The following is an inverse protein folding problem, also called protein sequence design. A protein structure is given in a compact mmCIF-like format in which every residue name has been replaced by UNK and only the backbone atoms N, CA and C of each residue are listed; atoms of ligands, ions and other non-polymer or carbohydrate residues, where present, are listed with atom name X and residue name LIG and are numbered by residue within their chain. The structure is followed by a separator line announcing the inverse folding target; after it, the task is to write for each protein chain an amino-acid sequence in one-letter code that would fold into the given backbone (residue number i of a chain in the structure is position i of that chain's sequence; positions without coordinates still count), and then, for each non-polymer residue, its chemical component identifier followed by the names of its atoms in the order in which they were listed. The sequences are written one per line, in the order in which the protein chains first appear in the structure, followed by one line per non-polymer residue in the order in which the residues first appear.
data_IF_082602014142
#
_entry.id   IF_082602014142
#
_cell.length_a   1.000
_cell.length_b   1.000
_cell.length_c   1.000
_cell.angle_alpha   90.00
_cell.angle_beta   90.00
_cell.angle_gamma   90.00
#
_symmetry.space_group_name_H-M   'P 1'
#
loop_
_entity.id
_entity.type
_entity.pdbx_description
1 polymer ?
#
# COMPACT_ATOMS: atom_id res chain seq x y z
N UNK A 1 -12.23 -6.78 -6.90
CA UNK A 1 -13.09 -5.72 -6.09
C UNK A 1 -12.57 -4.22 -6.04
N UNK A 2 -13.81 -3.55 -5.51
CA UNK A 2 -13.10 -2.26 -5.21
C UNK A 2 -12.80 -2.40 -3.62
N UNK A 3 -11.86 -1.69 -3.13
CA UNK A 3 -11.52 -1.82 -1.94
C UNK A 3 -11.88 -0.30 -1.08
N UNK A 4 -11.24 0.71 -1.78
CA UNK A 4 -11.51 1.89 -1.05
C UNK A 4 -11.60 3.39 -2.83
N UNK A 5 -12.26 4.45 -2.85
CA UNK A 5 -12.46 4.94 -3.50
C UNK A 5 -12.24 6.71 -2.84
N UNK A 6 -11.47 7.42 -3.49
CA UNK A 6 -10.77 8.66 -3.06
C UNK A 6 -10.73 10.10 -3.97
N UNK A 7 -10.74 11.18 -3.48
CA UNK A 7 -10.66 12.14 -3.74
C UNK A 7 -8.99 12.43 -3.97
N UNK A 8 -8.35 12.80 -5.50
CA UNK A 8 -7.03 12.38 -5.81
C UNK A 8 -6.12 13.34 -5.48
N UNK A 9 -5.27 13.51 -4.97
CA UNK A 9 -4.40 15.08 -5.14
C UNK A 9 -4.32 15.36 -6.00
N UNK A 10 -4.40 14.92 -7.61
CA UNK A 10 -4.90 15.77 -8.48
C UNK A 10 -5.93 16.08 -8.71
N UNK A 11 -6.43 17.66 -8.91
CA UNK A 11 -7.25 17.73 -9.79
C UNK A 11 -8.35 17.10 -10.47
N UNK A 12 -9.99 16.93 -10.25
CA UNK A 12 -10.97 16.49 -11.21
C UNK A 12 -10.99 14.64 -11.50
N UNK A 13 -10.19 14.18 -10.70
CA UNK A 13 -10.30 12.44 -10.82
C UNK A 13 -10.46 12.09 -9.44
N UNK A 14 -11.09 11.17 -9.05
CA UNK A 14 -10.95 9.75 -8.39
C UNK A 14 -9.79 9.28 -8.34
N UNK A 15 -9.56 8.84 -7.48
CA UNK A 15 -8.29 7.59 -7.29
C UNK A 15 -8.92 6.67 -6.11
N UNK A 16 -8.82 5.30 -7.12
CA UNK A 16 -9.61 4.01 -7.15
C UNK A 16 -8.87 3.13 -6.37
N UNK A 17 -8.72 2.24 -5.54
CA UNK A 17 -8.20 1.08 -5.01
C UNK A 17 -9.04 -0.06 -5.36
N UNK A 18 -8.52 -1.21 -6.15
CA UNK A 18 -8.80 -2.26 -5.94
C UNK A 18 -8.15 -3.49 -6.50
N UNK A 19 -8.91 -4.52 -5.57
CA UNK A 19 -8.13 -5.46 -5.99
C UNK A 19 -8.78 -6.66 -6.80
N UNK A 20 -7.41 -7.10 -7.59
CA UNK A 20 -7.80 -8.17 -8.70
C UNK A 20 -6.37 -9.21 -8.57
N UNK A 21 -6.75 -10.69 -8.51
CA UNK A 21 -6.28 -11.99 -8.59
C UNK A 21 -5.24 -11.61 -7.38
N UNK A 22 -5.71 -10.88 -6.32
CA UNK A 22 -4.76 -11.08 -5.19
C UNK A 22 -3.76 -9.78 -5.15
N UNK A 23 -3.93 -9.24 -6.14
CA UNK A 23 -2.83 -8.02 -6.26
C UNK A 23 -4.33 -6.31 -6.03
N UNK A 24 -3.07 -5.51 -5.39
CA UNK A 24 -3.85 -4.23 -5.00
C UNK A 24 -3.81 -3.64 -6.10
N UNK A 25 -4.25 -2.72 -6.76
CA UNK A 25 -3.81 -1.76 -7.79
C UNK A 25 -4.47 -0.36 -7.23
N UNK A 26 -3.84 0.54 -8.06
CA UNK A 26 -4.57 2.12 -7.94
C UNK A 26 -5.04 2.95 -9.29
N UNK A 27 -5.85 3.53 -9.88
CA UNK A 27 -6.41 3.76 -11.00
C UNK A 27 -6.80 5.26 -10.47
N UNK A 28 -7.18 5.97 -11.90
CA UNK A 28 -7.90 7.36 -11.60
C UNK A 28 -9.41 7.56 -12.76
N UNK A 29 -10.22 8.14 -12.16
CA UNK A 29 -11.25 7.99 -13.11
C UNK A 29 -11.94 9.59 -12.42
N UNK A 30 -11.86 10.06 -13.66
CA UNK A 30 -12.80 11.57 -13.98
C UNK A 30 -13.55 11.80 -13.17
N UNK A 31 -14.29 12.69 -12.68
CA UNK A 31 -15.37 12.86 -12.48
C UNK A 31 -16.91 12.51 -12.95
N UNK A 32 -16.77 13.19 -14.29
CA UNK A 32 -17.89 12.55 -15.14
C UNK A 32 -18.16 11.20 -15.55
N UNK A 33 -16.83 10.43 -15.01
CA UNK A 33 -16.97 8.91 -15.19
C UNK A 33 -16.79 8.61 -17.01
N UNK A 34 -16.18 9.24 -17.48
CA UNK A 34 -15.80 9.27 -19.34
C UNK A 34 -14.55 8.46 -19.73
N UNK A 35 -13.75 8.86 -18.37
CA UNK A 35 -12.49 8.78 -18.67
C UNK A 35 -11.60 7.43 -17.32
N UNK A 36 -10.66 6.94 -17.60
CA UNK A 36 -9.84 6.31 -16.47
C UNK A 36 -8.74 6.37 -17.10
N UNK A 37 -7.44 6.03 -16.35
CA UNK A 37 -5.91 5.99 -16.65
C UNK A 37 -5.33 5.04 -15.60
N UNK A 38 -4.64 4.67 -15.86
CA UNK A 38 -3.87 3.95 -15.01
C UNK A 38 -2.01 4.15 -15.39
N UNK A 39 -0.88 4.36 -14.18
CA UNK A 39 0.16 5.18 -14.01
C UNK A 39 0.18 5.59 -12.82
N UNK A 40 1.84 6.36 -12.57
CA UNK A 40 2.17 7.08 -11.51
C UNK A 40 1.82 8.74 -11.81
N UNK A 41 1.10 8.98 -10.69
CA UNK A 41 0.90 10.10 -10.33
C UNK A 41 2.47 10.81 -9.70
N UNK A 42 3.32 11.61 -9.95
CA UNK A 42 4.00 12.55 -9.99
C UNK A 42 3.86 13.77 -9.46
N UNK A 43 4.30 14.48 -8.33
CA UNK A 43 4.09 15.54 -7.84
C UNK A 43 5.41 16.30 -8.32
N UNK A 44 5.64 17.28 -9.09
CA UNK A 44 6.36 18.05 -9.71
C UNK A 44 7.10 19.08 -8.60
N UNK A 45 6.23 19.81 -8.08
CA UNK A 45 6.89 20.74 -6.66
C UNK A 45 7.62 19.53 -5.63
N UNK A 46 7.03 18.30 -5.00
CA UNK A 46 7.51 17.64 -4.07
C UNK A 46 8.87 16.85 -4.80
N UNK A 47 9.21 16.30 -6.09
CA UNK A 47 9.69 15.32 -6.61
C UNK A 47 9.11 13.92 -6.51
N UNK A 48 8.11 13.73 -5.99
CA UNK A 48 7.54 12.38 -5.54
C UNK A 48 6.29 11.67 -6.23
N UNK A 49 6.48 10.07 -6.39
CA UNK A 49 5.44 9.49 -6.84
C UNK A 49 4.71 9.13 -5.88
N UNK A 50 3.05 10.11 -5.93
CA UNK A 50 2.20 9.94 -5.21
C UNK A 50 1.21 8.49 -5.10
N UNK A 51 1.44 8.04 -6.34
CA UNK A 51 0.55 7.02 -6.70
C UNK A 51 1.32 5.84 -5.76
N UNK A 52 2.94 5.80 -5.92
CA UNK A 52 3.88 4.67 -5.00
C UNK A 52 3.88 4.69 -3.63
N UNK A 53 3.74 5.84 -3.20
CA UNK A 53 3.49 6.55 -1.59
C UNK A 53 2.05 5.84 -0.99
N UNK A 54 1.27 6.03 -1.90
CA UNK A 54 0.03 5.34 -1.26
C UNK A 54 -0.11 3.82 -1.64
N UNK A 55 0.56 3.66 -2.59
CA UNK A 55 0.44 1.74 -2.76
C UNK A 55 1.28 1.34 -1.51
N UNK A 56 2.39 1.88 -1.24
CA UNK A 56 2.70 1.47 0.16
C UNK A 56 2.06 1.48 0.64
N UNK A 57 1.11 2.45 1.38
CA UNK A 57 0.57 2.68 2.11
C UNK A 57 -0.84 1.02 2.30
N UNK A 58 -1.58 1.65 1.02
CA UNK A 58 -2.05 0.23 0.72
C UNK A 58 -2.05 -1.50 0.94
N UNK A 59 -0.73 -1.48 0.91
CA UNK A 59 -0.02 -3.13 1.14
C UNK A 59 0.18 -3.00 2.30
N UNK A 60 0.37 -2.11 3.11
CA UNK A 60 0.89 -2.28 4.66
C UNK A 60 -0.04 -3.14 5.28
N UNK A 61 0.98 -4.32 6.12
CA UNK A 61 0.52 -5.43 6.65
C UNK A 61 0.38 -4.94 7.93
N UNK A 62 -0.62 -5.12 9.24
CA UNK A 62 -0.44 -5.04 10.07
C UNK A 62 -0.26 -5.65 11.08
N UNK A 63 1.02 -5.27 11.68
CA UNK A 63 2.10 -6.56 12.27
C UNK A 63 1.57 -7.16 13.36
N UNK A 64 0.30 -6.35 14.54
CA UNK A 64 0.06 -6.82 15.22
C UNK A 64 -0.72 -8.05 15.43
N UNK A 65 -0.94 -8.38 13.48
CA UNK A 65 -1.85 -9.87 13.69
C UNK A 65 -0.92 -10.88 13.58
N UNK A 66 0.34 -10.76 13.40
CA UNK A 66 1.34 -12.22 13.13
C UNK A 66 1.55 -12.42 14.36
N UNK A 67 1.28 -13.63 14.98
CA UNK A 67 1.02 -14.52 16.00
C UNK A 67 2.90 -15.12 16.14
N UNK A 68 3.06 -14.51 17.23
CA UNK A 68 4.58 -14.32 17.74
C UNK A 68 4.66 -14.98 19.02
N UNK A 69 3.78 -16.21 19.57
CA UNK A 69 3.73 -16.98 20.78
C UNK A 69 5.00 -18.01 20.66
N UNK A 70 5.20 -18.75 19.09
CA UNK A 70 6.10 -19.61 18.75
C UNK A 70 7.30 -19.21 18.13
N UNK A 71 7.38 -17.96 18.01
CA UNK A 71 8.67 -17.39 17.68
C UNK A 71 9.83 -17.41 18.77
N UNK A 72 10.98 -17.77 18.03
CA UNK A 72 12.10 -17.73 18.74
C UNK A 72 12.78 -16.51 18.73
N UNK A 73 13.35 -15.58 19.84
CA UNK A 73 13.60 -14.80 19.30
C UNK A 73 15.53 -14.15 19.68
N UNK A 74 15.72 -13.30 18.57
CA UNK A 74 17.35 -13.24 18.43
C UNK A 74 17.53 -12.23 18.95
N UNK A 75 18.53 -12.29 19.83
CA UNK A 75 18.86 -10.60 20.29
C UNK A 75 18.27 -10.23 21.26
N UNK A 76 18.16 -8.67 21.62
CA UNK A 76 17.39 -7.88 22.93
C UNK A 76 15.55 -8.21 22.68
N UNK A 77 15.24 -8.73 23.61
CA UNK A 77 13.70 -8.72 23.82
C UNK A 77 12.89 -7.26 24.18
N UNK A 78 13.98 -5.99 24.34
CA UNK A 78 13.48 -4.68 24.23
C UNK A 78 14.13 -3.93 23.03
N UNK A 79 14.90 -4.44 21.86
CA UNK A 79 14.66 -3.71 20.99
C UNK A 79 14.10 -2.58 20.47
N UNK A 80 14.54 -1.49 20.21
CA UNK A 80 13.24 -0.75 19.78
C UNK A 80 12.99 -0.91 18.40
N UNK A 81 13.89 -1.38 17.65
CA UNK A 81 13.35 -1.94 16.06
C UNK A 81 13.33 -3.65 15.98
N UNK A 82 12.45 -3.95 15.51
CA UNK A 82 11.85 -5.49 15.65
C UNK A 82 11.93 -6.15 13.76
N UNK A 83 12.03 -7.10 13.67
CA UNK A 83 11.93 -7.63 12.37
C UNK A 83 11.80 -9.00 12.75
N UNK A 84 10.04 -9.31 11.99
CA UNK A 84 10.08 -10.26 11.59
C UNK A 84 10.37 -11.18 10.75
N UNK A 85 11.15 -12.61 11.02
CA UNK A 85 11.02 -13.29 9.86
C UNK A 85 11.06 -14.49 9.68
N UNK A 86 10.14 -14.56 8.53
CA UNK A 86 9.35 -16.23 8.23
C UNK A 86 10.34 -16.39 7.38
N UNK A 87 10.70 -18.17 8.22
CA UNK A 87 12.05 -19.02 7.60
C UNK A 87 11.58 -20.36 7.65
N UNK A 88 11.86 -21.26 6.36
CA UNK A 88 12.06 -22.91 6.46
C UNK A 88 13.04 -23.52 6.50
N UNK A 89 13.28 -24.13 7.73
CA UNK A 89 15.12 -24.96 7.47
C UNK A 89 15.60 -25.49 6.41
N UNK A 90 14.47 -26.38 5.54
CA UNK A 90 14.93 -26.38 3.98
C UNK A 90 15.86 -25.71 3.35
#
# INVERSE_FOLDING_TARGET
VILDVRLSPMKGVWEVDFESRGRKEIVYVDFLKRHFFYGALISIPEKKNLTQERFIELNKVDVSQIPLENALVLGDPRARIRVVVFTDPD
#
